data_IF_380875233031
#
_entry.id   IF_380875233031
#
_cell.length_a   1.000
_cell.length_b   1.000
_cell.length_c   1.000
_cell.angle_alpha   90.00
_cell.angle_beta   90.00
_cell.angle_gamma   90.00
#
_symmetry.space_group_name_H-M   'P 1'
#
loop_
_entity.id
_entity.type
_entity.pdbx_description
1 polymer ?
#
# COMPACT_ATOMS: atom_id res chain seq x y z
N UNK A 1 -26.78 29.37 -11.27
CA UNK A 1 -26.91 28.87 -10.06
C UNK A 1 -25.75 27.53 -9.79
N UNK A 2 -24.58 27.62 -8.52
CA UNK A 2 -23.80 27.00 -8.63
C UNK A 2 -24.68 25.87 -8.13
N UNK A 3 -25.13 24.82 -7.49
CA UNK A 3 -25.70 23.56 -7.07
C UNK A 3 -24.17 23.28 -6.02
N UNK A 4 -24.00 23.51 -4.71
CA UNK A 4 -22.87 23.21 -3.36
C UNK A 4 -23.74 22.46 -3.12
N UNK A 5 -23.93 20.97 -3.52
CA UNK A 5 -24.33 19.72 -3.03
C UNK A 5 -23.03 19.74 -2.33
N UNK A 6 -23.14 19.81 -1.04
CA UNK A 6 -22.38 19.68 0.43
C UNK A 6 -21.36 17.76 -0.49
N UNK A 7 -20.62 17.53 -0.56
CA UNK A 7 -19.99 16.26 -0.69
C UNK A 7 -20.82 15.57 0.45
N UNK A 8 -21.33 14.13 0.50
CA UNK A 8 -22.56 14.03 1.62
C UNK A 8 -20.90 13.41 2.62
N UNK A 9 -20.63 14.01 3.46
CA UNK A 9 -20.13 13.98 4.59
C UNK A 9 -19.80 12.79 4.89
N UNK A 10 -18.82 11.86 4.47
CA UNK A 10 -18.58 10.74 5.19
C UNK A 10 -18.55 10.28 6.66
N UNK A 11 -19.51 9.64 6.84
CA UNK A 11 -19.32 9.27 8.38
C UNK A 11 -17.89 9.10 9.31
N UNK A 12 -17.43 9.55 9.96
CA UNK A 12 -16.48 9.67 10.70
C UNK A 12 -15.70 7.89 10.96
N UNK A 13 -16.68 7.06 11.12
CA UNK A 13 -16.25 5.97 11.24
C UNK A 13 -15.52 5.11 10.17
N UNK A 14 -16.19 5.87 8.44
CA UNK A 14 -16.08 5.36 7.15
C UNK A 14 -14.32 6.33 6.97
N UNK A 15 -14.27 7.05 7.54
CA UNK A 15 -13.10 8.01 7.33
C UNK A 15 -12.11 7.21 8.07
N UNK A 16 -12.25 6.50 9.27
CA UNK A 16 -11.09 5.91 10.47
C UNK A 16 -10.71 4.97 10.03
N UNK A 17 -11.75 3.99 9.14
CA UNK A 17 -11.36 2.71 8.87
C UNK A 17 -10.98 2.66 7.45
N UNK A 18 -10.97 3.92 6.70
CA UNK A 18 -9.87 4.05 5.37
C UNK A 18 -8.51 4.18 5.70
N UNK A 19 -8.66 5.18 6.81
CA UNK A 19 -7.27 5.36 7.19
C UNK A 19 -6.61 4.20 8.00
N UNK A 20 -6.51 4.08 8.96
CA UNK A 20 -6.49 2.29 9.03
C UNK A 20 -6.34 1.36 8.07
N UNK A 21 -7.15 1.35 6.79
CA UNK A 21 -6.59 0.34 5.53
C UNK A 21 -5.20 1.18 5.19
N UNK A 22 -5.23 2.04 4.99
CA UNK A 22 -4.45 3.32 4.41
C UNK A 22 -2.81 2.87 5.25
N UNK A 23 -2.96 3.07 6.57
CA UNK A 23 -1.77 2.56 7.19
C UNK A 23 -1.42 0.81 7.55
N UNK A 24 -2.64 0.26 7.31
CA UNK A 24 -2.16 -1.40 7.05
C UNK A 24 -1.62 -1.87 6.25
N UNK A 25 -2.04 -0.78 5.12
CA UNK A 25 -1.26 -1.53 3.98
C UNK A 25 0.00 -0.51 3.58
N UNK A 26 0.28 0.33 4.08
CA UNK A 26 2.04 1.10 4.28
C UNK A 26 2.62 0.14 5.09
N UNK A 27 2.24 -0.31 6.56
CA UNK A 27 2.58 -1.56 6.99
C UNK A 27 3.32 -2.66 6.53
N UNK A 28 2.29 -3.07 5.57
CA UNK A 28 2.60 -4.34 4.78
C UNK A 28 3.57 -4.17 3.62
N UNK A 29 3.90 -2.83 3.08
CA UNK A 29 4.65 -2.50 2.11
C UNK A 29 6.23 -2.70 2.80
N UNK A 30 6.53 -2.14 4.40
CA UNK A 30 7.53 -1.96 4.93
C UNK A 30 7.38 -3.09 5.24
N UNK A 31 6.69 -4.42 5.31
CA UNK A 31 6.81 -5.70 5.92
C UNK A 31 7.45 -6.42 4.58
N UNK A 32 7.33 -6.42 3.60
CA UNK A 32 7.56 -6.85 2.17
C UNK A 32 9.07 -6.09 1.66
N UNK A 33 9.35 -5.29 1.80
CA UNK A 33 10.50 -4.34 1.85
C UNK A 33 11.71 -5.23 2.44
N UNK A 34 11.69 -5.02 4.07
CA UNK A 34 12.21 -5.86 5.31
C UNK A 34 12.80 -6.90 4.53
N UNK A 35 11.60 -8.15 4.58
CA UNK A 35 11.45 -9.74 3.52
C UNK A 35 12.15 -9.78 2.58
N UNK A 36 12.19 -8.65 1.46
CA UNK A 36 13.09 -8.50 0.54
C UNK A 36 14.58 -8.26 0.45
N UNK A 37 14.58 -7.50 1.36
CA UNK A 37 16.24 -7.13 1.81
C UNK A 37 16.73 -8.62 2.19
N UNK A 38 16.34 -9.05 3.24
CA UNK A 38 16.59 -9.86 4.24
C UNK A 38 16.80 -11.60 2.94
N UNK A 39 15.63 -11.72 1.94
CA UNK A 39 16.35 -12.36 0.72
C UNK A 39 17.44 -11.90 -0.11
N UNK A 40 17.40 -10.93 -0.21
CA UNK A 40 18.60 -10.42 -1.10
C UNK A 40 19.71 -10.86 -0.59
N UNK A 41 20.44 -10.70 1.28
CA UNK A 41 21.11 -11.20 1.74
C UNK A 41 21.76 -12.17 1.50
N UNK A 42 20.59 -13.04 1.63
CA UNK A 42 20.46 -14.68 1.57
C UNK A 42 20.49 -15.47 0.45
N UNK A 43 20.04 -14.86 -1.28
CA UNK A 43 20.58 -15.20 -2.26
C UNK A 43 22.53 -14.39 -2.66
N UNK A 44 22.84 -13.44 -1.85
CA UNK A 44 24.50 -12.77 -2.47
C UNK A 44 24.90 -13.79 -1.22
N UNK A 45 24.76 -14.38 -0.79
CA UNK A 45 25.15 -15.45 0.38
C UNK A 45 24.92 -16.98 0.39
N UNK A 46 24.37 -17.45 -0.83
CA UNK A 46 24.56 -18.81 -1.11
C UNK A 46 24.26 -18.97 -2.66
N UNK A 47 25.46 -19.68 -3.07
CA UNK A 47 25.76 -19.56 -4.54
C UNK A 47 24.07 -20.50 -5.55
N UNK A 48 23.81 -19.55 -6.19
CA UNK A 48 21.92 -19.70 -6.66
C UNK A 48 22.17 -21.18 -6.99
N UNK A 49 21.51 -21.78 -6.41
CA UNK A 49 20.41 -23.02 -7.37
C UNK A 49 19.02 -23.49 -6.92
N UNK A 50 18.20 -22.42 -5.81
CA UNK A 50 17.33 -22.53 -4.93
C UNK A 50 16.17 -21.72 -5.99
N UNK A 51 15.60 -22.45 -6.45
CA UNK A 51 14.84 -22.12 -7.71
C UNK A 51 13.48 -21.15 -6.60
N UNK A 52 13.21 -21.48 -6.00
CA UNK A 52 12.27 -21.60 -4.89
C UNK A 52 12.60 -20.03 -4.07
N UNK A 53 13.56 -19.44 -3.55
CA UNK A 53 14.07 -18.10 -3.07
C UNK A 53 14.36 -16.91 -4.26
N UNK A 54 14.34 -17.92 -5.39
CA UNK A 54 14.46 -16.64 -6.54
C UNK A 54 12.49 -16.13 -6.58
N UNK A 55 11.99 -17.52 -6.81
CA UNK A 55 10.49 -17.41 -6.62
C UNK A 55 9.76 -16.22 -5.73
N UNK A 56 10.07 -17.00 -4.56
CA UNK A 56 10.13 -15.61 -3.21
C UNK A 56 10.22 -14.33 -3.60
N UNK A 57 11.11 -14.43 -4.23
CA UNK A 57 11.98 -13.09 -3.98
C UNK A 57 10.88 -12.52 -5.18
N UNK A 58 10.89 -12.70 -6.51
CA UNK A 58 9.73 -12.25 -7.61
C UNK A 58 8.57 -12.07 -6.90
N UNK A 59 7.55 -13.19 -6.16
CA UNK A 59 6.58 -12.87 -5.62
C UNK A 59 6.55 -11.43 -4.57
N UNK A 60 7.42 -11.35 -3.30
CA UNK A 60 7.82 -10.15 -2.69
C UNK A 60 7.39 -9.15 -3.45
N UNK A 61 8.55 -8.71 -4.76
CA UNK A 61 8.48 -7.70 -5.65
C UNK A 61 7.23 -7.34 -6.20
N UNK A 62 6.44 -8.56 -6.63
CA UNK A 62 5.13 -8.56 -7.69
C UNK A 62 4.03 -7.93 -6.47
N UNK A 63 3.84 -8.63 -5.30
CA UNK A 63 3.23 -8.22 -4.07
C UNK A 63 3.05 -6.42 -3.62
N UNK A 64 4.79 -5.92 -3.49
CA UNK A 64 5.10 -5.16 -3.09
C UNK A 64 4.45 -3.79 -4.06
N UNK A 65 4.36 -4.26 -5.59
CA UNK A 65 4.23 -2.88 -6.56
C UNK A 65 2.32 -2.71 -6.90
N UNK A 66 2.02 -3.84 -6.25
CA UNK A 66 0.57 -4.15 -6.07
C UNK A 66 0.11 -3.50 -5.53
N UNK A 67 0.70 -3.27 -3.93
CA UNK A 67 0.27 -2.59 -2.78
C UNK A 67 0.70 -1.54 -3.04
N UNK A 68 1.29 -0.73 -3.28
CA UNK A 68 2.01 0.57 -3.64
C UNK A 68 0.84 1.15 -5.08
N UNK A 69 0.08 0.29 -5.68
CA UNK A 69 -0.99 1.04 -6.36
C UNK A 69 -1.60 1.22 -6.01
N UNK A 70 -2.33 0.06 -5.01
CA UNK A 70 -3.23 0.27 -4.18
C UNK A 70 -3.31 1.23 -3.02
N UNK A 71 -1.95 1.34 -2.62
CA UNK A 71 -2.26 2.50 -1.55
C UNK A 71 -2.44 4.35 -2.25
N UNK A 72 -1.52 4.05 -3.87
CA UNK A 72 -1.56 5.38 -4.57
C UNK A 72 -3.01 5.30 -5.43
N UNK A 73 -4.17 4.23 -5.59
CA UNK A 73 -5.53 4.68 -5.77
C UNK A 73 -6.13 5.04 -4.38
N UNK A 74 -6.06 4.25 -3.32
CA UNK A 74 -6.58 4.95 -2.12
C UNK A 74 -6.19 6.42 -1.82
N UNK A 75 -4.86 6.49 -2.08
CA UNK A 75 -4.68 8.17 -1.98
C UNK A 75 -5.90 9.15 -2.58
N UNK A 76 -5.11 8.94 -4.13
CA UNK A 76 -6.13 9.46 -4.93
C UNK A 76 -7.46 9.73 -4.80
N UNK A 77 -8.30 8.74 -4.13
CA UNK A 77 -9.72 8.88 -3.84
C UNK A 77 -9.76 9.65 -2.53
N UNK A 78 -9.23 9.74 -1.53
CA UNK A 78 -8.65 10.94 -0.31
C UNK A 78 -9.02 12.35 -0.72
N UNK A 79 -8.22 12.59 -1.65
CA UNK A 79 -8.10 13.73 -2.36
C UNK A 79 -9.36 14.36 -3.24
N UNK A 80 -9.47 13.27 -3.90
CA UNK A 80 -10.61 13.92 -4.90
C UNK A 80 -11.94 14.29 -3.59
N UNK A 81 -12.34 13.50 -2.52
CA UNK A 81 -13.25 13.70 -1.59
C UNK A 81 -13.08 14.91 -0.62
N UNK A 82 -11.92 15.28 -0.92
CA UNK A 82 -11.68 16.77 -0.06
C UNK A 82 -11.49 16.66 1.82
N UNK A 83 -11.38 15.37 1.68
CA UNK A 83 -11.10 14.91 3.15
C UNK A 83 -9.57 15.76 3.58
N UNK A 84 -8.31 15.76 2.77
CA UNK A 84 -7.11 16.03 3.51
C UNK A 84 -6.80 17.70 3.03
N UNK A 85 -8.36 18.54 2.46
CA UNK A 85 -8.41 19.69 2.19
C UNK A 85 -9.28 20.12 3.35
N UNK A 86 -9.57 19.21 4.39
CA UNK A 86 -10.54 19.97 5.59
C UNK A 86 -9.66 19.50 6.86
N UNK A 87 -8.56 18.61 6.86
CA UNK A 87 -7.88 18.67 8.12
C UNK A 87 -6.97 20.06 8.02
#
# INVERSE_FOLDING_TARGET
MFNYDAPEAWPSENLWAWYSAQRNMMDAVDALESAGAGLFLLMATTDWQAEGVRALHELIIELRDRTSAEVAHVGSRLWETGILAAL
#
